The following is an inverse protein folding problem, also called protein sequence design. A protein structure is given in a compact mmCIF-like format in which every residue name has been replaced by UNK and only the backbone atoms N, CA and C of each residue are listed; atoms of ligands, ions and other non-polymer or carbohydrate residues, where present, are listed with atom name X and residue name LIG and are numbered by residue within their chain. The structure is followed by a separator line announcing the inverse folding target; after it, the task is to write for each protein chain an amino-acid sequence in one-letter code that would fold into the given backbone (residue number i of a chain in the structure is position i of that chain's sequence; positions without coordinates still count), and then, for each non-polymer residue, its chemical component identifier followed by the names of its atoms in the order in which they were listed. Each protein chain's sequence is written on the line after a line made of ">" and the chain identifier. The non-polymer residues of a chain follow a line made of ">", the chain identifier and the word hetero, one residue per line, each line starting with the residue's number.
data_IF_720264660725
#
_entry.id   IF_720264660725
#
_cell.length_a   1.000
_cell.length_b   1.000
_cell.length_c   1.000
_cell.angle_alpha   90.00
_cell.angle_beta   90.00
_cell.angle_gamma   90.00
#
_symmetry.space_group_name_H-M   'P 1'
#
loop_
_entity.id
_entity.type
_entity.pdbx_description
1 polymer ?
#
# COMPACT_ATOMS: atom_id res chain seq x y z
N UNK A 1 -15.80 9.92 1.45
CA UNK A 1 -15.69 9.24 -0.36
C UNK A 1 -14.25 9.67 -1.23
N UNK A 2 -14.17 10.86 -1.02
CA UNK A 2 -13.02 11.89 -1.83
C UNK A 2 -11.52 11.39 -1.28
N UNK A 3 -11.46 10.90 0.03
CA UNK A 3 -10.47 10.51 0.51
C UNK A 3 -9.95 9.13 -0.07
N UNK A 4 -10.95 8.39 -0.30
CA UNK A 4 -10.49 6.44 -0.52
C UNK A 4 -10.29 6.41 -1.80
N UNK A 5 -10.97 6.74 -2.68
CA UNK A 5 -10.28 7.17 -4.13
C UNK A 5 -8.90 7.85 -4.61
N UNK A 6 -8.77 8.46 -3.48
CA UNK A 6 -7.26 9.20 -3.21
C UNK A 6 -6.36 8.00 -2.77
N UNK A 7 -6.32 7.37 -1.69
CA UNK A 7 -5.94 6.33 -1.19
C UNK A 7 -5.94 4.93 -2.31
N UNK A 8 -6.87 4.51 -2.75
CA UNK A 8 -7.12 3.92 -4.05
C UNK A 8 -6.17 4.00 -4.78
N UNK A 9 -5.83 5.08 -5.69
CA UNK A 9 -4.87 5.68 -6.57
C UNK A 9 -3.64 5.57 -5.97
N UNK A 10 -3.17 6.27 -4.96
CA UNK A 10 -1.70 5.85 -4.26
C UNK A 10 -1.25 4.67 -4.31
N UNK A 11 -2.40 3.41 -3.73
CA UNK A 11 -1.87 2.03 -3.74
C UNK A 11 -1.42 1.75 -5.16
N UNK A 12 -2.06 2.09 -5.83
CA UNK A 12 -2.41 1.74 -7.08
C UNK A 12 -0.41 2.18 -7.64
N UNK A 13 -0.43 3.79 -7.71
CA UNK A 13 0.81 3.68 -7.98
C UNK A 13 2.14 3.26 -7.25
N UNK A 14 1.98 3.06 -5.98
CA UNK A 14 2.71 2.29 -5.43
C UNK A 14 2.82 0.89 -5.96
N UNK A 15 2.50 0.61 -6.68
CA UNK A 15 2.28 -1.53 -7.29
C UNK A 15 2.79 -0.57 -8.34
N UNK A 16 2.65 -0.17 -9.48
CA UNK A 16 3.14 0.13 -10.78
C UNK A 16 4.80 0.76 -10.57
N UNK A 17 5.30 1.27 -9.34
CA UNK A 17 6.72 2.08 -9.09
C UNK A 17 7.65 1.05 -8.60
N UNK A 18 7.02 0.16 -7.57
CA UNK A 18 7.77 -0.41 -6.73
C UNK A 18 7.47 -1.92 -6.58
N UNK A 19 6.41 -2.60 -7.29
CA UNK A 19 5.64 -3.84 -7.56
C UNK A 19 5.13 -4.61 -5.94
N UNK A 20 4.74 -3.75 -4.59
CA UNK A 20 4.72 -4.03 -3.73
C UNK A 20 3.06 -4.30 -3.84
N UNK A 21 2.36 -5.73 -4.29
CA UNK A 21 1.24 -6.37 -4.74
C UNK A 21 0.27 -6.41 -3.31
N UNK A 22 0.73 -6.64 -1.98
CA UNK A 22 0.29 -6.50 -0.59
C UNK A 22 1.07 -5.93 0.25
N UNK A 23 0.16 -5.39 0.99
CA UNK A 23 0.33 -5.14 2.31
C UNK A 23 -0.61 -5.17 3.61
N UNK A 24 0.03 -5.89 5.28
CA UNK A 24 -0.64 -6.14 6.16
C UNK A 24 -0.31 -5.10 6.95
N UNK A 25 -1.32 -4.60 7.22
CA UNK A 25 -1.24 -3.53 8.72
C UNK A 25 -2.03 -3.71 10.11
N UNK A 26 -0.88 -4.14 11.15
CA UNK A 26 -1.49 -4.82 12.12
C UNK A 26 -0.37 -3.95 13.29
N UNK A 27 -1.55 -3.98 14.36
CA UNK A 27 -0.65 -3.47 15.68
C UNK A 27 -0.21 -2.09 15.38
N UNK A 28 -0.46 -1.15 14.43
CA UNK A 28 0.08 0.28 14.01
C UNK A 28 1.45 0.41 12.86
N UNK A 29 1.81 -1.16 12.56
CA UNK A 29 3.05 -1.47 12.08
C UNK A 29 2.51 -2.00 10.33
N UNK A 30 3.38 -1.06 9.57
CA UNK A 30 3.44 -1.72 8.00
C UNK A 30 4.44 -2.70 8.06
N UNK A 31 3.63 -4.54 7.43
CA UNK A 31 4.17 -5.79 7.49
C UNK A 31 4.15 -5.88 6.07
N UNK A 32 5.39 -6.08 5.55
CA UNK A 32 5.75 -6.37 3.59
C UNK A 32 6.29 -7.29 3.49
N UNK A 33 6.19 -8.34 2.77
CA UNK A 33 6.65 -9.46 2.16
C UNK A 33 8.01 -9.59 1.80
N UNK A 34 8.96 -10.35 2.88
CA UNK A 34 10.37 -10.19 2.93
C UNK A 34 11.02 -10.27 1.75
N UNK A 35 10.19 -11.00 0.51
CA UNK A 35 10.38 -11.23 -0.49
C UNK A 35 10.53 -9.94 -1.44
N UNK A 36 9.86 -9.08 -1.42
CA UNK A 36 9.60 -7.36 -1.54
C UNK A 36 10.97 -6.40 -0.77
N UNK A 37 10.87 -7.13 0.60
CA UNK A 37 12.00 -6.17 0.95
C UNK A 37 12.95 -6.30 0.26
N UNK A 38 13.87 -7.61 0.32
CA UNK A 38 14.71 -7.63 -0.70
C UNK A 38 15.27 -6.81 -1.87
N UNK A 39 14.17 -6.54 -2.58
CA UNK A 39 14.49 -6.06 -4.14
C UNK A 39 14.71 -4.87 -3.89
N UNK A 40 13.86 -4.06 -2.30
CA UNK A 40 14.06 -2.20 -1.86
C UNK A 40 15.58 -2.85 -0.85
N UNK A 41 15.86 -3.24 -0.86
CA UNK A 41 17.71 -3.57 -0.21
C UNK A 41 18.73 -2.25 -0.85
N UNK A 42 18.32 -1.90 -1.91
CA UNK A 42 18.82 -0.60 -2.77
C UNK A 42 17.75 0.48 -2.90
N UNK A 43 17.25 0.83 -2.11
CA UNK A 43 16.23 1.72 -1.34
C UNK A 43 17.11 3.24 -2.03
N UNK A 44 16.36 4.21 -3.27
CA UNK A 44 16.69 5.75 -3.16
C UNK A 44 16.35 6.40 -2.08
N UNK A 45 16.65 7.52 -1.99
CA UNK A 45 15.65 8.52 -1.33
C UNK A 45 14.58 8.99 -1.26
N UNK A 46 14.27 8.57 -3.10
CA UNK A 46 12.89 8.67 -3.30
C UNK A 46 12.12 7.54 -2.99
N UNK A 47 12.42 6.66 -3.03
CA UNK A 47 11.61 5.52 -1.99
C UNK A 47 11.81 5.73 -1.05
N UNK A 48 12.49 5.66 0.16
CA UNK A 48 11.96 5.78 1.48
C UNK A 48 11.11 7.34 1.64
N UNK A 49 11.30 8.27 1.12
CA UNK A 49 9.87 9.48 0.97
C UNK A 49 8.70 8.97 0.59
N UNK A 50 8.47 7.70 -0.03
CA UNK A 50 7.42 6.94 -0.04
C UNK A 50 6.46 6.24 0.17
N UNK A 51 7.81 5.52 1.05
CA UNK A 51 7.52 4.40 1.55
C UNK A 51 7.01 5.25 3.40
N UNK A 52 7.31 6.34 3.31
CA UNK A 52 7.29 7.30 4.76
C UNK A 52 5.64 7.43 4.39
N UNK A 53 5.46 8.26 3.52
CA UNK A 53 4.17 8.51 2.80
C UNK A 53 3.03 7.37 2.46
N UNK A 54 3.65 6.00 2.93
CA UNK A 54 2.56 4.51 2.78
C UNK A 54 2.22 4.44 3.85
N UNK A 55 3.29 4.41 4.72
CA UNK A 55 2.86 4.95 6.39
C UNK A 55 1.73 5.10 6.64
N UNK A 56 2.01 6.56 6.44
CA UNK A 56 0.89 7.80 6.89
C UNK A 56 -0.83 7.38 6.23
N UNK A 57 -0.63 7.13 5.26
CA UNK A 57 -1.71 6.26 4.35
C UNK A 57 -2.41 5.18 4.71
N UNK A 58 -1.76 4.27 5.74
CA UNK A 58 -2.13 3.07 6.38
C UNK A 58 -2.09 3.26 7.55
N UNK A 59 -1.97 4.08 8.15
CA UNK A 59 -2.77 4.41 9.61
C UNK A 59 -3.75 5.61 8.97
N UNK A 60 -4.37 6.64 8.39
CA UNK A 60 -5.45 6.75 8.15
C UNK A 60 -6.62 5.66 8.14
N UNK A 61 -6.28 5.02 6.89
CA UNK A 61 -7.30 3.48 6.95
C UNK A 61 -7.32 2.86 7.73
N UNK A 62 -6.56 2.47 8.98
CA UNK A 62 -6.41 2.10 10.15
C UNK A 62 -7.61 2.97 11.31
N UNK A 63 -7.05 4.24 10.82
CA UNK A 63 -8.15 5.67 11.62
C UNK A 63 -9.57 5.28 11.07
N UNK A 64 -9.83 4.86 9.93
CA UNK A 64 -11.38 5.19 9.21
C UNK A 64 -12.17 3.43 10.11
N UNK A 65 -11.03 2.67 9.95
CA UNK A 65 -11.47 0.93 9.79
C UNK A 65 -11.45 0.30 11.49
N UNK A 66 -10.53 1.29 12.03
CA UNK A 66 -10.61 1.18 13.79
C UNK A 66 -10.21 -0.77 13.97
N UNK A 67 -9.48 -1.10 13.28
CA UNK A 67 -9.08 -2.59 13.31
C UNK A 67 -7.85 -2.56 12.28
N UNK A 68 -7.35 -3.65 12.24
CA UNK A 68 -5.71 -4.46 11.62
C UNK A 68 -6.43 -4.95 10.19
N UNK A 69 -6.07 -4.37 9.07
CA UNK A 69 -6.26 -4.52 7.77
C UNK A 69 -5.03 -5.46 6.94
N UNK A 70 -5.41 -5.92 5.43
CA UNK A 70 -5.29 -6.00 4.57
C UNK A 70 -4.88 -5.26 3.21
N UNK A 71 -4.10 -5.11 2.68
CA UNK A 71 -4.75 -4.19 0.91
C UNK A 71 -3.79 -5.05 -0.13
N UNK A 72 -4.81 -5.62 -0.98
CA UNK A 72 -3.85 -6.28 -1.88
C UNK A 72 -4.62 -5.52 -3.21
N UNK A 73 -3.51 -5.20 -4.09
CA UNK A 73 -3.72 -4.26 -5.48
C UNK A 73 -4.63 -5.68 -6.13
N UNK A 74 -5.15 -5.53 -7.47
CA UNK A 74 -5.82 -6.64 -7.76
C UNK A 74 -6.09 -5.89 -9.60
N UNK A 75 -6.26 -6.57 -10.74
CA UNK A 75 -6.82 -6.44 -11.66
C UNK A 75 -7.87 -6.67 -12.12
N UNK A 76 -8.57 -6.02 -12.96
CA UNK A 76 -9.58 -6.54 -13.18
C UNK A 76 -9.47 -7.38 -14.74
N UNK A 77 -10.82 -7.51 -15.60
CA UNK A 77 -10.54 -8.41 -16.91
C UNK A 77 -10.23 -7.22 -17.91
N UNK A 78 -10.56 -5.76 -17.84
CA UNK A 78 -10.56 -4.82 -18.65
C UNK A 78 -9.19 -3.98 -18.28
N UNK A 79 -8.54 -4.78 -17.40
CA UNK A 79 -7.14 -4.42 -16.89
C UNK A 79 -6.87 -3.30 -16.15
N UNK A 80 -7.98 -2.48 -15.70
CA UNK A 80 -7.38 -1.99 -14.88
C UNK A 80 -7.20 -2.25 -13.13
N UNK A 81 -6.53 -1.59 -12.59
CA UNK A 81 -5.95 -1.60 -11.09
C UNK A 81 -7.45 -1.43 -10.02
N UNK A 82 -7.23 -2.23 -8.90
CA UNK A 82 -7.72 -1.99 -8.01
C UNK A 82 -7.32 -2.52 -6.92
N UNK A 83 -8.20 -1.61 -5.58
CA UNK A 83 -7.49 -2.16 -4.65
C UNK A 83 -8.56 -2.97 -3.50
N UNK A 84 -8.10 -4.02 -3.10
CA UNK A 84 -9.37 -4.94 -1.95
C UNK A 84 -8.68 -4.33 -0.13
N UNK A 85 -9.61 -4.64 0.25
CA UNK A 85 -9.65 -4.14 2.03
C UNK A 85 -10.15 -4.97 2.30
N UNK A 86 -9.31 -6.00 3.26
CA UNK A 86 -9.81 -6.75 4.17
C UNK A 86 -9.54 -6.99 5.54
#
# INVERSE_FOLDING_TARGET
>A
MENLNSLEEYFVKIYKNYGITSLDFRDNKLEIDDQLIKHMVFASDDFNSEFDNLLEHCLLVYSELQRNFSLKVKRDINNNYFVLVA
#
